data_IF_428475026835
#
_entry.id   IF_428475026835
#
_cell.length_a   1.000
_cell.length_b   1.000
_cell.length_c   1.000
_cell.angle_alpha   90.00
_cell.angle_beta   90.00
_cell.angle_gamma   90.00
#
_symmetry.space_group_name_H-M   'P 1'
#
loop_
_entity.id
_entity.type
_entity.pdbx_description
1 polymer ?
#
# COMPACT_ATOMS: atom_id res chain seq x y z
N UNK A 1 -22.07 25.13 -54.51
CA UNK A 1 -21.56 26.54 -53.52
C UNK A 1 -21.68 25.48 -52.24
N UNK A 2 -20.68 25.20 -51.29
CA UNK A 2 -20.36 24.41 -50.26
C UNK A 2 -20.51 25.33 -49.26
N UNK A 3 -21.15 25.15 -47.84
CA UNK A 3 -21.31 25.39 -46.64
C UNK A 3 -20.78 24.14 -46.04
N UNK A 4 -19.98 25.30 -44.99
CA UNK A 4 -18.34 24.78 -44.23
C UNK A 4 -19.27 24.60 -43.02
N UNK A 5 -18.66 23.18 -41.82
CA UNK A 5 -18.09 23.39 -40.62
C UNK A 5 -19.38 23.24 -39.31
N UNK A 6 -19.07 22.50 -38.37
CA UNK A 6 -18.26 21.27 -38.09
C UNK A 6 -19.42 21.08 -36.49
N UNK A 7 -19.24 19.83 -35.87
CA UNK A 7 -19.32 19.59 -34.76
C UNK A 7 -18.41 18.33 -34.82
N UNK A 8 -17.31 18.60 -33.53
CA UNK A 8 -16.55 17.53 -32.94
C UNK A 8 -16.79 16.75 -32.18
N UNK A 9 -16.47 15.34 -32.69
CA UNK A 9 -16.83 14.26 -31.37
C UNK A 9 -15.74 13.47 -31.99
N UNK A 10 -14.62 13.79 -30.77
CA UNK A 10 -13.52 12.89 -30.64
C UNK A 10 -13.50 11.73 -30.31
N UNK A 11 -13.76 10.60 -31.19
CA UNK A 11 -13.90 9.24 -30.49
C UNK A 11 -12.56 9.01 -30.50
N UNK A 12 -12.00 8.61 -29.47
CA UNK A 12 -11.15 7.91 -29.01
C UNK A 12 -11.12 6.45 -28.67
N UNK A 13 -10.83 5.60 -30.11
CA UNK A 13 -10.20 4.43 -30.62
C UNK A 13 -9.62 4.12 -29.49
N UNK A 14 -9.34 3.18 -28.87
CA UNK A 14 -8.00 2.61 -27.89
C UNK A 14 -6.95 1.50 -28.69
N UNK A 15 -5.91 1.98 -28.71
CA UNK A 15 -5.18 1.22 -30.07
C UNK A 15 -5.15 -0.25 -29.48
N UNK A 16 -4.77 -1.45 -30.43
CA UNK A 16 -4.91 -2.83 -29.62
C UNK A 16 -2.86 -3.19 -29.39
N UNK A 17 -3.32 -4.39 -28.32
CA UNK A 17 -2.54 -4.66 -27.74
C UNK A 17 -0.98 -5.38 -28.86
N UNK A 18 0.37 -4.98 -28.83
CA UNK A 18 1.43 -6.02 -29.08
C UNK A 18 2.19 -5.08 -30.66
N UNK A 19 2.74 -4.32 -30.51
CA UNK A 19 4.21 -4.35 -31.05
C UNK A 19 5.14 -3.46 -30.64
N UNK A 20 5.96 -4.34 -30.07
CA UNK A 20 7.56 -3.36 -29.13
C UNK A 20 8.17 -2.42 -30.20
N UNK A 21 8.14 -1.06 -30.13
CA UNK A 21 8.59 0.35 -30.54
C UNK A 21 9.92 0.34 -30.25
N UNK A 22 11.42 0.54 -31.04
CA UNK A 22 12.43 0.26 -30.95
C UNK A 22 13.29 2.10 -30.56
N UNK A 23 13.12 2.82 -29.43
CA UNK A 23 13.94 3.61 -28.93
C UNK A 23 13.95 3.69 -27.60
N UNK A 24 14.84 3.85 -26.93
CA UNK A 24 15.00 4.00 -25.66
C UNK A 24 14.27 4.85 -24.88
N UNK A 25 12.95 5.32 -24.94
CA UNK A 25 11.97 6.31 -23.98
C UNK A 25 12.09 5.58 -22.57
N UNK A 26 11.70 6.08 -22.04
CA UNK A 26 11.62 6.07 -20.35
C UNK A 26 10.29 5.29 -19.62
N UNK A 27 10.31 3.66 -19.30
CA UNK A 27 9.05 3.18 -19.41
C UNK A 27 8.08 3.74 -18.45
N UNK A 28 6.57 4.20 -19.31
CA UNK A 28 5.63 5.17 -18.94
C UNK A 28 4.87 4.13 -17.85
N UNK A 29 5.09 2.78 -17.17
CA UNK A 29 4.57 2.22 -16.66
C UNK A 29 5.17 1.67 -15.39
N UNK A 30 5.13 1.99 -14.16
CA UNK A 30 6.52 1.98 -13.29
C UNK A 30 5.62 0.23 -12.94
N UNK A 31 6.60 -0.19 -12.87
CA UNK A 31 6.45 -1.74 -12.94
C UNK A 31 7.17 -2.00 -11.58
N UNK A 32 5.93 -2.35 -10.71
CA UNK A 32 5.92 -3.43 -9.63
C UNK A 32 5.34 -4.72 -9.70
N UNK A 33 4.52 -5.11 -10.66
CA UNK A 33 3.84 -6.29 -10.50
C UNK A 33 2.69 -6.57 -9.46
N UNK A 34 2.48 -5.28 -8.92
CA UNK A 34 1.58 -5.10 -8.05
C UNK A 34 -0.19 -5.00 -8.25
N UNK A 35 -0.48 -4.85 -9.39
CA UNK A 35 -2.05 -4.23 -9.82
C UNK A 35 -2.66 -3.08 -9.41
N UNK A 36 -1.50 -2.42 -8.62
CA UNK A 36 -1.97 -0.90 -8.41
C UNK A 36 -0.65 0.07 -8.72
N UNK A 37 -1.25 0.21 -9.65
CA UNK A 37 0.04 1.93 -10.03
C UNK A 37 0.01 3.04 -9.22
N UNK A 38 1.18 3.85 -9.29
CA UNK A 38 1.25 4.64 -8.36
C UNK A 38 1.93 5.70 -9.19
N UNK A 39 1.02 7.08 -9.24
CA UNK A 39 2.13 8.23 -10.10
C UNK A 39 3.26 9.15 -9.51
N UNK A 40 4.14 9.99 -9.48
CA UNK A 40 4.89 10.81 -9.47
C UNK A 40 4.49 11.35 -7.89
N UNK A 41 2.96 11.63 -7.65
CA UNK A 41 2.14 12.44 -6.80
C UNK A 41 2.37 10.99 -5.18
N UNK A 42 2.26 9.82 -5.81
CA UNK A 42 2.06 8.77 -5.13
C UNK A 42 0.34 8.53 -5.17
N UNK A 43 -0.31 8.75 -6.24
CA UNK A 43 -1.82 8.17 -6.01
C UNK A 43 -2.21 7.12 -6.84
N UNK A 44 -3.02 6.28 -6.03
CA UNK A 44 -2.97 5.20 -6.77
C UNK A 44 -3.89 5.03 -7.83
N UNK A 45 -4.03 3.89 -8.87
CA UNK A 45 -4.59 4.06 -10.15
C UNK A 45 -5.11 2.52 -9.98
N UNK A 46 -6.26 1.79 -9.53
CA UNK A 46 -6.29 0.35 -9.50
C UNK A 46 -7.88 -0.11 -10.25
N UNK A 47 -8.18 -0.99 -10.81
CA UNK A 47 -9.06 -1.39 -11.73
C UNK A 47 -10.05 -2.55 -10.93
N UNK A 48 -10.71 -2.29 -10.80
CA UNK A 48 -11.58 -3.67 -9.59
C UNK A 48 -12.62 -4.19 -10.64
N UNK A 49 -12.65 -5.01 -11.28
CA UNK A 49 -12.97 -6.09 -12.23
C UNK A 49 -14.36 -6.09 -12.04
N UNK A 50 -14.40 -6.81 -10.55
CA UNK A 50 -15.66 -6.74 -10.01
C UNK A 50 -16.87 -6.37 -9.42
N UNK A 51 -16.12 -4.92 -9.16
CA UNK A 51 -16.99 -4.02 -8.70
C UNK A 51 -16.59 -2.68 -10.29
N UNK A 52 -16.79 -3.48 -11.56
CA UNK A 52 -16.14 -2.75 -12.63
C UNK A 52 -15.77 -1.24 -12.80
N UNK A 53 -15.40 -0.64 -11.53
CA UNK A 53 -14.51 0.84 -11.30
C UNK A 53 -13.11 0.73 -11.16
N UNK A 54 -13.24 2.00 -11.20
CA UNK A 54 -11.48 2.91 -11.48
C UNK A 54 -11.65 3.31 -9.53
N UNK A 55 -10.77 2.58 -8.91
CA UNK A 55 -9.83 2.93 -7.64
C UNK A 55 -8.91 4.11 -7.65
N UNK A 56 -9.55 5.37 -7.47
CA UNK A 56 -8.76 6.56 -7.72
C UNK A 56 -7.51 7.08 -6.42
N UNK A 57 -8.08 6.34 -5.33
CA UNK A 57 -7.61 6.76 -3.70
C UNK A 57 -6.66 5.49 -3.11
N UNK A 58 -6.22 5.64 -2.58
CA UNK A 58 -5.58 4.78 -1.51
C UNK A 58 -5.64 4.80 -0.08
N UNK A 59 -5.40 3.84 0.67
CA UNK A 59 -5.86 3.71 2.09
C UNK A 59 -4.00 2.80 2.17
N UNK A 60 -3.39 3.07 2.94
CA UNK A 60 -1.91 2.48 3.48
C UNK A 60 -2.10 2.02 4.76
N UNK A 61 -1.66 1.14 4.92
CA UNK A 61 -1.82 0.08 6.08
C UNK A 61 -0.65 -0.69 6.39
N UNK A 62 -0.06 0.16 8.03
CA UNK A 62 1.27 -0.91 8.15
C UNK A 62 0.74 -1.92 8.66
N UNK A 63 1.79 -2.66 8.56
CA UNK A 63 1.71 -4.10 9.12
C UNK A 63 3.26 -4.76 9.93
N UNK A 64 2.80 -5.12 10.72
CA UNK A 64 3.81 -5.92 11.21
C UNK A 64 3.91 -7.57 11.77
N UNK A 65 2.39 -7.28 12.17
CA UNK A 65 1.97 -9.14 12.21
C UNK A 65 1.56 -9.23 13.69
N UNK A 66 1.19 -7.91 14.26
CA UNK A 66 0.52 -7.67 15.41
C UNK A 66 -0.98 -8.51 15.16
N UNK A 67 -2.12 -8.43 16.58
CA UNK A 67 -3.15 -8.18 15.94
C UNK A 67 -3.84 -6.97 15.81
N UNK A 68 -3.39 -5.87 16.46
CA UNK A 68 -3.82 -4.77 16.19
C UNK A 68 -3.53 -4.22 14.64
N UNK A 69 -2.24 -4.44 13.97
CA UNK A 69 -2.01 -4.32 12.72
C UNK A 69 -2.72 -5.41 11.65
N UNK A 70 -3.73 -6.40 12.13
CA UNK A 70 -4.57 -7.42 11.36
C UNK A 70 -5.92 -6.78 11.31
N UNK A 71 -6.21 -6.17 13.05
CA UNK A 71 -7.50 -5.29 12.99
C UNK A 71 -7.51 -4.09 12.42
N UNK A 72 -6.47 -3.59 11.95
CA UNK A 72 -6.21 -1.98 10.94
C UNK A 72 -6.42 -2.52 9.44
N UNK A 73 -6.15 -4.31 8.72
CA UNK A 73 -6.18 -4.37 7.53
C UNK A 73 -7.53 -4.33 7.44
N UNK A 74 -8.02 -5.45 7.97
CA UNK A 74 -9.61 -5.55 8.40
C UNK A 74 -10.41 -4.36 7.88
N UNK A 75 -9.80 -3.32 8.78
CA UNK A 75 -10.92 -1.76 8.90
C UNK A 75 -10.64 -1.19 7.53
N UNK A 76 -9.41 -0.93 7.06
CA UNK A 76 -9.47 -0.50 6.02
C UNK A 76 -9.67 -1.10 4.87
N UNK A 77 -9.64 -2.73 4.48
CA UNK A 77 -10.09 -2.91 3.57
C UNK A 77 -12.61 -2.55 4.05
N UNK A 78 -12.80 -2.70 5.06
CA UNK A 78 -14.29 -2.45 5.12
C UNK A 78 -14.61 -0.36 4.82
N UNK A 79 -13.59 0.24 5.06
CA UNK A 79 -13.78 1.50 4.88
C UNK A 79 -13.44 1.54 3.39
N UNK A 80 -12.63 0.74 2.45
CA UNK A 80 -12.27 0.95 1.21
C UNK A 80 -13.40 0.53 0.13
N UNK A 81 -13.94 -0.20 0.48
CA UNK A 81 -15.61 -0.48 0.14
C UNK A 81 -16.50 0.12 0.00
N UNK A 82 -16.48 1.46 0.92
CA UNK A 82 -16.95 2.29 1.01
C UNK A 82 -16.73 3.76 0.40
N UNK A 83 -15.68 4.10 -0.05
CA UNK A 83 -14.81 4.90 -0.48
C UNK A 83 -14.38 4.58 -1.88
N UNK A 84 -14.02 3.41 -2.55
CA UNK A 84 -13.70 2.95 -3.85
C UNK A 84 -12.32 3.05 -3.72
N UNK A 85 -11.77 2.86 -2.54
CA UNK A 85 -10.00 3.47 -2.20
C UNK A 85 -9.37 1.87 -2.74
N UNK A 86 -8.53 1.71 -3.33
CA UNK A 86 -7.54 0.40 -2.94
C UNK A 86 -6.69 0.16 -2.08
N UNK A 87 -6.42 -0.61 -1.28
CA UNK A 87 -5.77 -1.10 -0.13
C UNK A 87 -4.03 -1.56 -0.54
N UNK A 88 -3.22 -0.65 0.28
CA UNK A 88 -2.12 -0.67 0.23
C UNK A 88 -1.36 -1.50 1.45
N UNK A 89 -1.42 -2.60 1.76
CA UNK A 89 -0.55 -3.22 2.89
C UNK A 89 0.82 -2.94 3.18
N UNK A 90 1.64 -2.43 3.76
CA UNK A 90 3.30 -2.31 3.87
C UNK A 90 3.82 -2.68 5.21
N UNK A 91 4.39 -3.93 4.60
CA UNK A 91 5.38 -4.03 6.08
C UNK A 91 7.27 -3.73 5.39
N UNK A 92 7.07 -2.99 6.63
CA UNK A 92 8.74 -2.35 6.65
C UNK A 92 9.93 -2.99 7.63
N UNK A 93 10.99 -3.28 6.97
CA UNK A 93 12.25 -4.09 7.90
C UNK A 93 13.82 -3.27 7.41
N UNK A 94 14.40 -3.67 8.81
CA UNK A 94 15.60 -2.94 8.54
C UNK A 94 16.48 -4.09 9.38
N UNK A 95 17.97 -3.89 8.71
CA UNK A 95 18.58 -4.40 9.68
C UNK A 95 18.90 -3.86 10.86
N UNK A 96 19.22 -4.57 12.41
CA UNK A 96 19.27 -3.97 13.18
C UNK A 96 20.41 -3.21 13.81
N UNK A 97 20.69 -1.84 14.14
CA UNK A 97 21.70 -1.01 14.03
C UNK A 97 22.86 -2.17 15.19
N UNK A 98 24.24 -2.11 14.39
CA UNK A 98 24.85 -3.37 15.42
C UNK A 98 25.47 -4.36 14.38
N UNK A 99 24.77 -5.09 13.30
CA UNK A 99 24.58 -6.10 12.70
C UNK A 99 24.95 -5.48 11.21
N UNK A 100 25.32 -4.53 10.95
CA UNK A 100 25.94 -4.16 9.29
C UNK A 100 27.53 -4.69 9.74
N UNK A 101 27.85 -5.93 8.72
CA UNK A 101 29.08 -6.76 8.87
C UNK A 101 28.40 -8.00 9.30
N UNK A 102 27.88 -8.79 9.92
CA UNK A 102 27.64 -10.20 10.00
C UNK A 102 26.90 -10.38 8.78
N UNK A 103 27.60 -11.37 7.60
CA UNK A 103 26.58 -12.33 6.83
C UNK A 103 25.80 -13.65 7.61
N UNK A 104 24.68 -13.43 8.15
CA UNK A 104 23.58 -14.66 8.53
C UNK A 104 23.71 -14.97 7.24
N UNK A 105 24.11 -16.58 7.01
CA UNK A 105 23.97 -17.41 6.43
C UNK A 105 21.99 -18.07 5.98
N UNK A 106 21.58 -17.58 7.09
CA UNK A 106 20.23 -18.83 7.61
C UNK A 106 19.74 -17.74 8.31
N UNK A 107 19.67 -16.25 8.20
CA UNK A 107 18.18 -15.69 9.11
C UNK A 107 18.39 -14.03 8.02
N UNK A 108 17.58 -13.51 7.58
CA UNK A 108 17.23 -12.42 6.75
C UNK A 108 16.11 -11.51 7.17
N UNK A 109 16.10 -10.45 7.58
CA UNK A 109 14.75 -9.49 8.29
C UNK A 109 13.76 -9.35 6.80
N UNK A 110 14.34 -9.53 5.73
CA UNK A 110 13.55 -9.40 4.63
C UNK A 110 12.67 -10.63 4.54
N UNK A 111 12.69 -12.47 4.83
CA UNK A 111 12.29 -13.10 4.79
C UNK A 111 11.55 -13.21 5.78
N UNK A 112 11.55 -12.55 7.47
CA UNK A 112 10.63 -12.61 8.17
C UNK A 112 9.43 -11.44 7.60
N UNK A 113 9.39 -10.60 6.77
CA UNK A 113 8.81 -9.50 6.73
C UNK A 113 7.50 -9.89 5.55
N UNK A 114 8.77 -10.79 4.77
CA UNK A 114 7.71 -11.55 3.60
C UNK A 114 6.91 -12.45 4.44
N UNK A 115 7.21 -13.15 5.23
CA UNK A 115 6.53 -14.26 6.12
C UNK A 115 5.25 -13.53 6.73
N UNK A 116 5.66 -12.42 7.29
CA UNK A 116 4.70 -11.12 7.87
C UNK A 116 3.45 -11.16 6.91
N UNK A 117 3.90 -10.58 6.03
CA UNK A 117 2.88 -9.84 4.60
C UNK A 117 1.96 -10.92 4.00
N UNK A 118 2.55 -12.69 4.36
CA UNK A 118 1.54 -13.68 3.80
C UNK A 118 0.78 -14.09 4.58
N UNK A 119 1.12 -14.60 6.02
CA UNK A 119 0.43 -14.44 7.26
C UNK A 119 -0.99 -13.93 7.24
N UNK A 120 -0.34 -12.28 7.08
CA UNK A 120 -1.57 -11.43 7.41
C UNK A 120 -2.63 -11.21 6.60
N UNK A 121 -1.73 -11.37 4.77
CA UNK A 121 -2.89 -11.65 3.58
C UNK A 121 -4.12 -13.08 3.59
N UNK A 122 -3.48 -13.70 4.42
CA UNK A 122 -3.95 -15.28 4.39
C UNK A 122 -5.10 -14.98 5.60
N UNK A 123 -4.90 -14.73 6.87
CA UNK A 123 -5.87 -14.67 7.69
C UNK A 123 -6.90 -13.40 7.51
N UNK A 124 -6.51 -12.19 6.73
CA UNK A 124 -7.53 -11.12 6.16
C UNK A 124 -8.24 -11.27 4.94
N UNK A 125 -7.77 -12.48 4.28
CA UNK A 125 -8.08 -12.64 2.81
C UNK A 125 -8.83 -14.00 2.72
N UNK A 126 -8.67 -15.15 4.20
CA UNK A 126 -8.87 -16.39 3.58
C UNK A 126 -8.33 -16.98 2.79
N UNK A 127 -6.94 -16.83 2.16
CA UNK A 127 -6.04 -16.89 1.34
C UNK A 127 -6.19 -16.35 -0.17
N UNK A 128 -6.95 -15.92 -0.78
CA UNK A 128 -6.85 -14.84 -1.75
C UNK A 128 -6.96 -13.48 -1.74
N UNK A 129 -5.81 -12.64 -1.56
CA UNK A 129 -6.04 -11.22 -1.83
C UNK A 129 -6.66 -10.66 -2.91
N UNK A 130 -7.86 -9.51 -2.85
CA UNK A 130 -8.00 -8.84 -3.70
C UNK A 130 -7.12 -7.92 -4.57
N UNK A 131 -7.48 -8.11 -5.94
CA UNK A 131 -6.73 -7.32 -6.95
C UNK A 131 -6.34 -5.83 -6.54
N UNK A 132 -7.48 -5.60 -6.17
CA UNK A 132 -7.84 -3.70 -5.52
C UNK A 132 -6.65 -3.95 -4.32
N UNK A 133 -6.07 -4.85 -3.70
CA UNK A 133 -5.14 -4.87 -2.78
C UNK A 133 -3.59 -5.10 -3.14
N UNK A 134 -2.41 -4.18 -2.67
CA UNK A 134 -1.11 -4.75 -3.07
C UNK A 134 -0.42 -4.84 -1.64
N UNK A 135 0.46 -5.71 -1.71
CA UNK A 135 1.44 -6.16 -0.41
C UNK A 135 2.64 -5.45 -1.48
N UNK A 136 3.00 -4.93 -0.02
CA UNK A 136 4.55 -4.07 -0.48
C UNK A 136 5.07 -4.52 0.93
N UNK A 137 6.28 -5.01 0.62
CA UNK A 137 7.51 -4.93 1.38
C UNK A 137 8.84 -4.04 1.03
N UNK A 138 8.95 -3.42 2.01
CA UNK A 138 10.18 -1.77 1.94
C UNK A 138 11.46 -2.52 2.87
N UNK A 139 12.41 -1.89 2.59
CA UNK A 139 13.54 -1.82 3.35
C UNK A 139 13.19 -0.63 4.03
N UNK A 140 13.72 -0.27 5.30
CA UNK A 140 14.05 0.90 5.58
C UNK A 140 13.17 1.38 7.48
N UNK A 141 13.31 2.25 8.06
CA UNK A 141 12.05 2.19 9.20
C UNK A 141 11.47 2.40 8.95
N UNK A 142 10.07 1.54 9.96
CA UNK A 142 8.48 1.85 9.62
C UNK A 142 8.10 2.91 9.48
N UNK A 143 8.31 3.69 10.55
CA UNK A 143 7.34 5.30 11.04
C UNK A 143 7.86 6.25 9.83
N UNK A 144 9.24 6.04 8.96
CA UNK A 144 9.69 6.88 7.95
C UNK A 144 9.16 6.12 6.75
N UNK A 145 9.17 5.12 6.47
CA UNK A 145 8.38 4.34 5.16
C UNK A 145 7.05 5.13 5.15
N UNK A 146 6.09 4.79 6.35
CA UNK A 146 5.11 5.16 5.74
C UNK A 146 4.28 6.30 6.26
N UNK A 147 5.42 7.05 6.40
CA UNK A 147 5.34 8.66 6.46
C UNK A 147 4.88 9.11 5.30
N UNK A 148 6.22 8.31 4.46
CA UNK A 148 6.66 8.67 3.13
C UNK A 148 5.52 8.41 2.16
N UNK A 149 5.28 6.79 2.48
CA UNK A 149 3.74 6.39 1.40
C UNK A 149 2.22 7.10 2.24
N UNK A 150 2.17 7.94 2.95
CA UNK A 150 1.45 8.42 3.29
C UNK A 150 0.76 9.63 2.12
N UNK A 151 2.13 10.69 1.63
CA UNK A 151 1.98 11.15 0.41
C UNK A 151 0.69 10.85 -0.36
N UNK A 152 0.11 11.25 -1.12
CA UNK A 152 -1.20 10.91 -2.03
C UNK A 152 -1.96 9.80 -1.56
N UNK A 153 -1.70 9.41 -0.36
CA UNK A 153 -2.81 8.88 0.59
C UNK A 153 -4.34 9.12 1.11
N UNK A 154 -5.07 8.90 1.05
CA UNK A 154 -6.67 8.95 1.68
C UNK A 154 -6.60 9.07 3.18
N UNK A 155 -6.03 7.87 3.24
CA UNK A 155 -5.75 7.78 4.60
C UNK A 155 -4.69 7.03 5.21
N UNK A 156 -4.07 6.65 6.48
CA UNK A 156 -3.05 6.19 7.05
C UNK A 156 -3.60 5.06 8.05
N UNK A 157 -3.77 3.55 7.60
CA UNK A 157 -4.19 3.01 9.08
C UNK A 157 -2.91 2.14 10.04
N UNK A 158 -3.01 2.07 11.47
CA UNK A 158 -1.73 1.70 11.88
C UNK A 158 -2.50 1.16 13.38
N UNK A 159 -1.85 -0.03 13.59
CA UNK A 159 -1.85 -0.96 14.65
C UNK A 159 -1.28 0.74 15.87
N UNK A 160 -2.16 0.48 17.25
CA UNK A 160 -1.80 1.05 18.22
C UNK A 160 -0.44 0.93 18.70
N UNK A 161 -0.35 -0.69 18.62
CA UNK A 161 0.93 -1.20 19.12
C UNK A 161 1.16 -2.36 18.23
N UNK A 162 2.75 -2.69 18.26
CA UNK A 162 3.79 -3.23 17.54
C UNK A 162 3.66 -4.67 18.36
N UNK A 163 4.53 -5.63 18.21
CA UNK A 163 4.84 -7.00 18.77
C UNK A 163 6.25 -6.61 19.87
N UNK A 164 6.80 -5.30 19.66
CA UNK A 164 7.95 -5.15 20.84
C UNK A 164 7.36 -4.10 21.92
N UNK A 165 5.53 -3.57 22.02
CA UNK A 165 5.39 -2.84 23.29
C UNK A 165 5.31 -2.90 24.15
N UNK A 166 5.94 -1.70 25.17
CA UNK A 166 5.93 -1.71 26.57
C UNK A 166 4.45 -1.78 27.00
N UNK A 167 4.51 -2.05 28.04
CA UNK A 167 3.46 -2.79 28.94
C UNK A 167 2.69 -1.56 29.16
N UNK A 168 1.62 -0.94 29.03
CA UNK A 168 1.10 0.60 29.90
C UNK A 168 1.64 1.46 28.59
N UNK A 169 2.34 1.23 27.99
CA UNK A 169 2.07 2.99 27.07
C UNK A 169 0.35 2.09 26.07
N UNK A 170 0.07 3.69 26.11
CA UNK A 170 -1.32 3.60 25.40
C UNK A 170 -1.10 3.21 22.99
N UNK A 171 0.03 3.91 23.02
CA UNK A 171 0.72 4.47 21.93
C UNK A 171 2.23 3.43 21.24
N UNK A 172 2.71 2.89 20.42
CA UNK A 172 3.96 2.53 19.93
C UNK A 172 4.55 3.80 19.45
N UNK A 173 5.83 3.15 19.24
CA UNK A 173 6.66 4.41 18.25
C UNK A 173 6.04 4.79 16.94
N UNK A 174 6.09 3.82 16.26
CA UNK A 174 5.17 4.05 14.61
C UNK A 174 3.83 4.74 14.81
N UNK A 175 3.35 4.38 15.54
CA UNK A 175 2.26 5.01 15.82
C UNK A 175 2.02 6.49 15.84
N UNK A 176 2.66 6.93 17.02
CA UNK A 176 3.16 7.91 17.27
C UNK A 176 3.83 8.89 16.05
N UNK A 177 4.57 8.66 16.10
CA UNK A 177 5.47 9.17 14.84
C UNK A 177 4.66 9.20 13.82
N UNK A 178 3.58 8.44 13.02
CA UNK A 178 2.65 8.35 11.94
C UNK A 178 1.93 9.56 12.28
N UNK A 179 1.15 9.38 13.24
CA UNK A 179 0.19 10.92 13.87
C UNK A 179 0.45 12.05 14.13
N UNK A 180 1.75 12.41 13.92
CA UNK A 180 2.86 13.35 14.17
C UNK A 180 3.07 14.11 13.08
N UNK A 181 3.13 13.28 11.96
CA UNK A 181 4.39 13.93 10.96
C UNK A 181 3.71 13.28 9.35
N UNK A 182 2.32 12.46 8.99
CA UNK A 182 1.88 11.64 8.12
C UNK A 182 1.44 12.64 7.05
N UNK A 183 0.77 12.38 6.15
CA UNK A 183 0.56 13.80 5.21
C UNK A 183 -0.90 13.69 4.65
N UNK A 184 -1.21 12.17 5.54
CA UNK A 184 -2.94 12.38 5.38
C UNK A 184 -3.61 11.95 6.55
N UNK A 185 -4.42 12.12 6.57
CA UNK A 185 -5.48 11.23 8.15
C UNK A 185 -4.99 9.64 8.59
N UNK A 186 -4.94 9.95 10.02
CA UNK A 186 -4.54 8.73 10.77
C UNK A 186 -5.44 8.46 11.02
N UNK A 187 -5.73 6.73 11.03
CA UNK A 187 -6.59 6.03 11.60
C UNK A 187 -5.73 4.77 12.48
N UNK A 188 -5.76 4.97 14.08
CA UNK A 188 -5.20 4.11 14.72
C UNK A 188 -5.72 2.99 15.54
N UNK A 189 -5.79 1.80 15.08
CA UNK A 189 -6.63 0.66 15.70
C UNK A 189 -6.00 0.28 17.07
N UNK A 190 -6.93 0.02 17.92
CA UNK A 190 -6.61 -0.91 19.12
C UNK A 190 -6.66 -2.15 18.98
N UNK A 191 -6.14 -3.32 19.62
CA UNK A 191 -6.56 -4.51 20.00
C UNK A 191 -8.08 -4.39 20.61
N UNK A 192 -9.18 -5.49 20.09
CA UNK A 192 -10.26 -5.61 20.87
C UNK A 192 -10.32 -5.92 22.37
N UNK A 193 -9.48 -6.29 22.80
CA UNK A 193 -8.53 -6.93 24.42
C UNK A 193 -8.83 -5.77 25.03
N UNK A 194 -8.48 -4.69 24.84
CA UNK A 194 -8.23 -3.11 25.80
C UNK A 194 -9.13 -2.96 26.53
#
# INVERSE_FOLDING_TARGET
>A
MTFPTASDTHDRTVPPIGEEEPDGGVSRFGVDGTGVTTDEDNTAIAFDKQANLVRTTRIVVGLDGSTSSLAALRKAVTLAAGSHSAVQGVVAWQIPNGYGGYNFTDWSPETDALQIMNTTVEDAFEGTAPEWFTPVVRQGNAAAVLIELSKGAEMLVVGSRGHGGFAGLLLGSVSTACAEHAHCPVLVMHDDDA
#
